data_IF_074585112666
#
_entry.id   IF_074585112666
#
_cell.length_a   1.000
_cell.length_b   1.000
_cell.length_c   1.000
_cell.angle_alpha   90.00
_cell.angle_beta   90.00
_cell.angle_gamma   90.00
#
_symmetry.space_group_name_H-M   'P 1'
#
loop_
_entity.id
_entity.type
_entity.pdbx_description
1 polymer ?
#
# COMPACT_ATOMS: atom_id res chain seq x y z
N UNK A 1 0.58 7.76 -12.51
CA UNK A 1 1.27 8.29 -12.93
C UNK A 1 1.74 7.24 -14.64
N UNK A 2 1.25 7.42 -15.74
CA UNK A 2 0.75 6.57 -17.11
C UNK A 2 1.79 6.52 -17.74
N UNK A 3 2.94 5.48 -18.27
CA UNK A 3 3.51 5.13 -18.85
C UNK A 3 4.29 3.75 -19.66
N UNK A 4 4.88 3.73 -20.58
CA UNK A 4 5.38 2.44 -20.89
C UNK A 4 7.30 3.27 -20.58
N UNK A 5 7.42 2.14 -20.70
CA UNK A 5 9.41 1.94 -20.61
C UNK A 5 9.55 0.41 -21.25
N UNK A 6 10.24 0.91 -22.63
CA UNK A 6 11.16 -0.05 -23.54
C UNK A 6 12.26 0.24 -23.41
N UNK A 7 12.31 -1.68 -23.91
CA UNK A 7 13.87 -1.67 -23.74
C UNK A 7 14.79 -2.83 -25.06
N UNK A 8 15.70 -2.52 -25.64
CA UNK A 8 16.79 -3.03 -26.59
C UNK A 8 16.88 -4.43 -26.17
N UNK A 9 16.77 -5.11 -25.43
CA UNK A 9 17.03 -6.62 -25.15
C UNK A 9 15.94 -7.17 -24.31
N UNK A 10 15.39 -8.71 -24.36
CA UNK A 10 14.80 -9.35 -23.76
C UNK A 10 14.98 -9.13 -22.05
N UNK A 11 14.20 -9.54 -21.27
CA UNK A 11 14.48 -9.61 -19.87
C UNK A 11 14.74 -8.04 -19.25
N UNK A 12 14.71 -7.17 -20.05
CA UNK A 12 14.33 -5.85 -19.76
C UNK A 12 16.07 -4.98 -19.68
N UNK A 13 16.74 -5.93 -20.42
CA UNK A 13 18.29 -5.33 -20.73
C UNK A 13 18.39 -4.14 -22.10
N UNK A 14 20.06 -3.74 -22.38
CA UNK A 14 19.83 -3.00 -23.02
C UNK A 14 19.28 -1.65 -23.05
N UNK A 15 19.50 -0.60 -23.89
CA UNK A 15 19.05 0.60 -24.24
C UNK A 15 17.57 0.78 -23.59
N UNK A 16 17.54 1.68 -22.77
CA UNK A 16 15.80 1.77 -22.63
C UNK A 16 15.58 3.14 -22.68
N UNK A 17 14.00 3.26 -23.36
CA UNK A 17 13.26 4.62 -23.17
C UNK A 17 11.90 4.77 -22.59
N UNK A 18 11.43 6.08 -21.71
CA UNK A 18 10.46 5.83 -20.84
C UNK A 18 9.54 6.71 -21.72
N UNK A 19 8.15 6.84 -22.44
CA UNK A 19 7.71 7.43 -23.07
C UNK A 19 5.84 7.53 -21.85
N UNK A 20 6.15 8.91 -21.74
CA UNK A 20 4.06 9.16 -21.27
C UNK A 20 3.27 9.78 -22.25
N UNK A 21 3.11 9.48 -22.92
CA UNK A 21 2.92 10.35 -24.05
C UNK A 21 2.88 9.36 -25.78
N UNK A 22 1.42 9.56 -26.69
CA UNK A 22 1.42 9.14 -27.86
C UNK A 22 2.75 9.03 -28.95
N UNK A 23 3.83 8.02 -28.95
CA UNK A 23 4.64 8.52 -29.94
C UNK A 23 4.41 7.75 -31.68
N UNK A 24 4.38 9.03 -32.62
CA UNK A 24 3.47 8.48 -33.76
C UNK A 24 4.53 7.67 -34.50
N UNK A 25 5.77 8.01 -34.40
CA UNK A 25 7.31 7.55 -35.08
C UNK A 25 8.47 7.40 -34.36
N UNK A 26 9.14 6.01 -33.71
CA UNK A 26 10.30 5.97 -33.14
C UNK A 26 11.36 5.49 -33.76
N UNK A 27 11.47 6.30 -34.89
CA UNK A 27 12.37 6.51 -35.55
C UNK A 27 13.02 8.26 -34.95
N UNK A 28 12.34 9.20 -35.11
CA UNK A 28 12.27 10.25 -34.32
C UNK A 28 12.89 10.49 -33.14
N UNK A 29 12.80 9.41 -32.08
CA UNK A 29 13.02 8.51 -30.54
C UNK A 29 14.12 7.72 -30.88
N UNK A 30 14.99 7.61 -31.79
CA UNK A 30 15.87 7.25 -31.69
C UNK A 30 15.83 5.45 -31.13
N UNK A 31 14.45 4.89 -31.66
CA UNK A 31 14.23 3.57 -30.90
C UNK A 31 13.23 2.80 -31.47
N UNK A 32 13.78 2.98 -32.71
CA UNK A 32 12.57 1.97 -34.15
C UNK A 32 13.01 0.70 -33.67
N UNK A 33 12.06 -0.21 -34.21
CA UNK A 33 12.70 -1.65 -34.37
C UNK A 33 13.86 -2.10 -33.77
N UNK A 34 13.88 -2.07 -32.18
CA UNK A 34 14.60 -2.26 -31.33
C UNK A 34 13.93 -2.47 -30.16
N UNK A 35 12.60 -2.75 -29.94
CA UNK A 35 11.59 -2.95 -28.71
C UNK A 35 11.42 -4.70 -28.58
N UNK A 36 12.49 -5.03 -27.70
CA UNK A 36 12.59 -6.61 -27.63
C UNK A 36 11.73 -7.21 -26.05
N UNK A 37 12.10 -5.95 -25.00
CA UNK A 37 10.80 -6.11 -23.87
C UNK A 37 10.64 -4.96 -23.57
N UNK A 38 9.33 -4.96 -22.34
CA UNK A 38 9.01 -3.59 -22.20
C UNK A 38 7.73 -3.86 -20.61
N UNK A 39 7.95 -2.55 -20.10
CA UNK A 39 7.00 -2.64 -18.84
C UNK A 39 5.93 -1.43 -18.96
N UNK A 40 4.38 -1.60 -18.81
CA UNK A 40 3.46 -0.74 -18.83
C UNK A 40 3.34 -0.45 -17.20
N UNK A 41 3.08 0.96 -17.03
CA UNK A 41 2.29 1.32 -15.73
C UNK A 41 1.21 2.39 -16.05
N UNK A 42 0.33 1.88 -15.54
CA UNK A 42 -0.84 2.56 -15.21
C UNK A 42 -2.16 2.13 -16.81
N UNK A 43 -1.87 3.39 -17.73
CA UNK A 43 -2.81 2.95 -18.56
C UNK A 43 -2.24 1.71 -19.73
N UNK A 44 -3.25 0.47 -20.04
CA UNK A 44 -2.97 0.86 -21.37
C UNK A 44 -2.20 0.86 -22.42
N UNK A 45 -1.36 0.44 -23.23
CA UNK A 45 -0.70 1.00 -24.67
C UNK A 45 -0.75 -0.03 -25.58
N UNK A 46 -0.35 0.94 -27.07
CA UNK A 46 -0.64 0.08 -28.30
C UNK A 46 0.57 -0.30 -28.86
N UNK A 47 0.96 -1.18 -29.10
CA UNK A 47 2.22 -0.98 -30.12
C UNK A 47 2.21 -1.30 -31.66
N UNK A 48 2.30 -0.44 -33.08
CA UNK A 48 2.26 -0.89 -34.00
C UNK A 48 3.59 -1.22 -35.11
N UNK A 49 3.21 -2.18 -35.37
CA UNK A 49 4.11 -2.10 -36.83
C UNK A 49 4.99 -1.33 -37.19
N UNK A 50 4.42 -0.30 -37.71
CA UNK A 50 4.44 0.97 -38.59
C UNK A 50 4.10 2.13 -37.80
N UNK A 51 5.18 3.73 -38.13
CA UNK A 51 4.74 4.63 -38.04
C UNK A 51 3.33 5.59 -38.29
N UNK A 52 3.15 6.41 -37.09
CA UNK A 52 1.41 6.89 -37.73
C UNK A 52 0.56 6.18 -37.03
N UNK A 53 0.58 5.10 -36.30
CA UNK A 53 -0.18 4.16 -35.97
C UNK A 53 -0.99 3.07 -37.06
N UNK A 54 -0.13 2.46 -38.30
CA UNK A 54 -0.39 1.74 -39.12
C UNK A 54 0.60 -0.14 -38.56
N UNK A 55 -0.01 -0.42 -39.37
CA UNK A 55 0.23 -2.26 -39.51
C UNK A 55 -0.25 -2.71 -38.60
N UNK A 56 0.87 -4.34 -38.47
CA UNK A 56 0.04 -5.20 -37.12
C UNK A 56 -0.13 -4.36 -35.82
N UNK A 57 -0.58 -4.71 -34.66
CA UNK A 57 -0.95 -3.95 -33.21
C UNK A 57 -0.29 -4.63 -32.99
N UNK A 58 0.18 -4.45 -31.53
CA UNK A 58 -0.39 -5.21 -29.87
C UNK A 58 -0.41 -4.54 -28.89
N UNK A 59 -1.22 -4.77 -27.82
CA UNK A 59 -1.68 -4.10 -26.81
C UNK A 59 -0.63 -4.92 -26.04
N UNK A 60 -0.75 -3.97 -25.22
CA UNK A 60 0.26 -4.01 -23.71
C UNK A 60 -0.75 -3.51 -22.32
N UNK A 61 -1.54 -4.52 -21.55
CA UNK A 61 -1.98 -3.70 -20.18
C UNK A 61 -0.72 -3.51 -19.23
N UNK A 62 -1.54 -3.33 -18.22
CA UNK A 62 -0.39 -3.09 -17.28
C UNK A 62 0.24 -4.55 -16.97
N UNK A 63 1.95 -4.48 -16.68
CA UNK A 63 2.66 -5.52 -16.52
C UNK A 63 3.77 -5.14 -17.21
N UNK A 64 4.76 -6.27 -16.92
CA UNK A 64 6.22 -6.62 -17.47
C UNK A 64 6.14 -8.00 -18.69
N UNK A 65 6.51 -7.13 -19.30
CA UNK A 65 6.42 -8.05 -20.95
C UNK A 65 7.98 -8.49 -21.01
N UNK A 66 8.85 -9.52 -20.44
CA UNK A 66 10.35 -9.79 -20.41
C UNK A 66 10.75 -10.50 -22.37
N UNK A 67 9.56 -10.67 -22.83
CA UNK A 67 9.69 -10.59 -24.46
C UNK A 67 8.15 -10.22 -24.81
N UNK A 68 8.83 -9.73 -26.23
CA UNK A 68 7.37 -8.67 -27.20
C UNK A 68 7.32 -10.07 -27.96
N UNK A 69 6.22 -10.61 -28.60
CA UNK A 69 5.81 -11.36 -29.93
C UNK A 69 6.13 -10.75 -31.26
N UNK A 70 5.96 -9.66 -31.79
CA UNK A 70 7.10 -8.76 -32.80
C UNK A 70 8.20 -8.33 -32.04
N UNK A 71 8.80 -8.96 -31.94
CA UNK A 71 10.34 -8.27 -31.42
C UNK A 71 11.04 -7.90 -32.42
N UNK A 72 11.59 -6.69 -32.43
CA UNK A 72 12.77 -5.71 -33.27
C UNK A 72 11.22 -5.22 -34.54
N UNK A 73 10.59 -5.36 -34.38
CA UNK A 73 9.34 -4.78 -35.31
C UNK A 73 8.70 -3.76 -34.80
N UNK A 74 8.54 -2.87 -34.18
CA UNK A 74 7.75 -1.68 -33.48
C UNK A 74 8.16 -0.03 -34.24
N UNK A 75 7.52 0.41 -34.89
CA UNK A 75 7.58 1.95 -35.25
C UNK A 75 7.09 2.89 -34.52
N UNK A 76 5.55 2.54 -33.91
CA UNK A 76 5.17 3.51 -33.29
C UNK A 76 3.99 2.90 -31.96
N UNK A 77 3.70 4.06 -30.69
CA UNK A 77 3.51 3.24 -30.00
C UNK A 77 2.00 4.54 -29.41
N UNK A 78 1.18 4.14 -28.99
CA UNK A 78 -0.24 4.82 -28.67
C UNK A 78 -0.67 4.27 -27.39
N UNK A 79 -1.30 5.27 -26.41
CA UNK A 79 -1.86 5.68 -25.12
C UNK A 79 -3.10 5.18 -25.21
N UNK A 80 -3.84 4.29 -24.90
CA UNK A 80 -5.31 4.30 -24.49
C UNK A 80 -5.89 5.39 -23.16
N UNK A 81 -6.46 6.16 -23.53
CA UNK A 81 -6.62 7.56 -22.80
C UNK A 81 -8.25 7.17 -22.31
N UNK A 82 -9.15 6.15 -22.94
CA UNK A 82 -10.46 5.74 -22.67
C UNK A 82 -11.00 5.44 -20.81
N UNK A 83 -12.12 5.93 -21.02
CA UNK A 83 -12.43 5.62 -19.39
C UNK A 83 -12.67 4.00 -19.71
N UNK A 84 -12.30 3.50 -18.95
CA UNK A 84 -12.60 1.85 -18.98
C UNK A 84 -13.69 1.31 -17.53
N UNK A 85 -14.18 2.10 -17.00
CA UNK A 85 -15.06 1.47 -16.33
C UNK A 85 -16.12 1.36 -16.62
N UNK A 86 -16.54 1.27 -17.79
CA UNK A 86 -18.05 0.97 -17.69
C UNK A 86 -18.18 0.65 -19.45
N UNK A 87 -17.75 -0.10 -19.97
CA UNK A 87 -17.09 -0.45 -21.30
C UNK A 87 -18.63 -1.08 -21.68
N UNK A 88 -18.98 -0.39 -23.30
CA UNK A 88 -20.29 -0.82 -24.07
C UNK A 88 -19.63 -0.62 -25.81
N UNK A 89 -19.80 -2.26 -26.03
CA UNK A 89 -19.93 -2.45 -27.54
C UNK A 89 -21.10 -3.20 -27.91
N UNK A 90 -21.52 -2.76 -29.29
CA UNK A 90 -22.91 -3.47 -30.07
C UNK A 90 -21.75 -3.97 -31.21
N UNK A 91 -21.98 -5.19 -31.16
CA UNK A 91 -21.56 -5.90 -32.60
C UNK A 91 -22.76 -5.83 -33.58
N UNK A 92 -22.22 -6.39 -35.07
CA UNK A 92 -23.49 -6.23 -35.92
C UNK A 92 -23.49 -7.52 -37.33
N UNK A 93 -24.17 -8.21 -36.92
CA UNK A 93 -23.81 -9.27 -38.42
C UNK A 93 -23.21 -8.85 -39.88
N UNK A 94 -24.00 -7.70 -40.27
CA UNK A 94 -23.83 -7.08 -41.20
C UNK A 94 -22.82 -6.03 -41.28
N UNK A 95 -22.24 -5.40 -42.61
CA UNK A 95 -21.83 -4.18 -42.62
C UNK A 95 -22.49 -3.24 -42.52
N UNK A 96 -22.18 -2.12 -42.03
CA UNK A 96 -22.90 -1.00 -42.34
C UNK A 96 -24.05 -0.86 -40.84
N UNK A 97 -23.60 -1.51 -40.11
CA UNK A 97 -24.47 -1.68 -38.71
C UNK A 97 -26.08 -2.46 -39.52
N UNK A 98 -25.77 -3.35 -39.79
CA UNK A 98 -27.08 -3.99 -40.23
C UNK A 98 -27.26 -5.41 -39.85
N UNK A 99 -27.89 -6.16 -39.85
CA UNK A 99 -28.32 -7.35 -39.24
C UNK A 99 -28.49 -7.50 -37.92
N UNK A 100 -28.48 -8.46 -37.42
CA UNK A 100 -28.76 -8.81 -35.79
C UNK A 100 -27.62 -8.09 -34.81
N UNK A 101 -28.12 -7.58 -33.81
CA UNK A 101 -27.49 -6.73 -33.05
C UNK A 101 -27.14 -7.37 -31.72
N UNK A 102 -25.95 -7.43 -31.40
CA UNK A 102 -25.71 -7.89 -30.01
C UNK A 102 -24.83 -6.95 -29.11
N UNK A 103 -25.32 -7.00 -27.80
CA UNK A 103 -24.86 -5.54 -27.09
C UNK A 103 -23.96 -6.45 -26.24
N UNK A 104 -22.59 -6.47 -25.56
CA UNK A 104 -21.24 -6.65 -24.76
C UNK A 104 -21.35 -5.50 -23.94
N UNK A 105 -21.10 -5.68 -22.69
CA UNK A 105 -20.30 -4.84 -21.32
C UNK A 105 -19.34 -5.49 -20.84
N UNK A 106 -19.10 -7.01 -21.33
CA UNK A 106 -17.99 -7.98 -20.72
C UNK A 106 -17.17 -8.78 -21.48
N UNK A 107 -16.43 -9.53 -20.85
CA UNK A 107 -15.48 -10.13 -21.98
C UNK A 107 -16.45 -11.19 -22.06
N UNK A 108 -16.15 -11.68 -23.37
CA UNK A 108 -17.70 -12.76 -23.86
C UNK A 108 -17.09 -13.17 -24.82
N UNK A 109 -17.00 -14.32 -24.39
CA UNK A 109 -16.48 -15.35 -25.64
C UNK A 109 -17.58 -15.80 -27.05
N UNK A 110 -18.08 -15.28 -28.16
CA UNK A 110 -18.86 -15.20 -28.98
C UNK A 110 -19.29 -16.73 -29.39
N UNK A 111 -18.87 -17.71 -29.31
CA UNK A 111 -19.19 -18.99 -29.05
C UNK A 111 -20.15 -19.10 -28.16
N UNK A 112 -20.38 -19.14 -26.73
CA UNK A 112 -21.36 -18.86 -25.92
C UNK A 112 -22.75 -18.07 -26.63
N UNK A 113 -22.01 -16.69 -27.15
CA UNK A 113 -23.05 -15.65 -27.20
C UNK A 113 -24.24 -16.22 -28.50
N UNK A 114 -23.60 -16.85 -29.36
CA UNK A 114 -24.34 -17.13 -30.68
C UNK A 114 -23.95 -16.07 -31.38
N UNK A 115 -22.51 -15.69 -31.69
CA UNK A 115 -22.02 -14.56 -32.47
C UNK A 115 -20.73 -15.02 -32.98
N UNK A 116 -20.36 -15.98 -32.71
CA UNK A 116 -18.99 -16.63 -33.57
C UNK A 116 -19.36 -16.76 -34.71
N UNK A 117 -17.77 -15.92 -35.35
CA UNK A 117 -17.40 -15.41 -37.02
C UNK A 117 -18.62 -14.71 -38.18
N UNK A 118 -20.04 -14.16 -36.69
CA UNK A 118 -20.90 -13.63 -37.33
C UNK A 118 -20.85 -11.92 -37.76
N UNK A 119 -19.71 -11.60 -36.66
CA UNK A 119 -19.90 -9.90 -37.02
C UNK A 119 -19.01 -9.25 -37.66
N UNK A 120 -19.64 -8.68 -38.24
CA UNK A 120 -19.05 -8.02 -39.89
C UNK A 120 -18.89 -6.46 -39.81
N UNK A 121 -19.73 -6.03 -38.64
CA UNK A 121 -19.54 -4.47 -37.99
C UNK A 121 -19.53 -4.06 -36.69
N UNK A 122 -19.20 -3.20 -36.11
CA UNK A 122 -19.57 -2.74 -34.92
C UNK A 122 -19.43 -1.31 -34.54
N UNK A 123 -20.42 -0.86 -33.06
CA UNK A 123 -20.36 0.63 -32.73
C UNK A 123 -19.74 0.37 -31.37
N UNK A 124 -18.25 1.29 -30.94
CA UNK A 124 -17.88 1.06 -29.79
C UNK A 124 -18.64 2.28 -28.89
N UNK A 125 -19.64 2.37 -28.34
CA UNK A 125 -19.92 3.20 -27.26
C UNK A 125 -19.60 3.98 -26.47
N UNK A 126 -18.34 2.63 -25.42
CA UNK A 126 -18.36 3.49 -24.55
C UNK A 126 -16.66 2.44 -23.63
N UNK A 127 -15.54 2.88 -23.14
CA UNK A 127 -14.44 2.21 -23.32
C UNK A 127 -13.95 1.59 -24.21
N UNK A 128 -12.42 1.43 -24.36
CA UNK A 128 -11.75 0.58 -25.34
C UNK A 128 -11.76 -0.92 -25.15
N UNK A 129 -11.94 -1.41 -26.91
CA UNK A 129 -12.15 -3.30 -26.58
C UNK A 129 -11.36 -3.43 -27.62
N UNK A 130 -10.85 -5.10 -27.30
CA UNK A 130 -9.77 -5.92 -28.12
C UNK A 130 -11.16 -6.62 -28.50
N UNK A 131 -10.50 -7.26 -29.60
CA UNK A 131 -11.31 -8.35 -30.40
C UNK A 131 -9.80 -9.36 -31.32
N UNK A 132 -9.92 -10.53 -30.84
CA UNK A 132 -8.79 -11.96 -30.95
C UNK A 132 -9.99 -12.66 -32.16
N UNK A 133 -9.11 -13.25 -33.13
CA UNK A 133 -9.48 -14.10 -34.23
C UNK A 133 -9.85 -15.06 -33.42
N UNK A 134 -8.86 -15.90 -32.51
CA UNK A 134 -9.98 -17.16 -32.14
C UNK A 134 -9.87 -17.11 -30.54
N UNK A 135 -10.47 -18.17 -30.18
CA UNK A 135 -11.02 -18.20 -28.58
C UNK A 135 -9.65 -18.10 -27.71
N UNK A 136 -9.88 -18.00 -26.57
CA UNK A 136 -8.66 -17.89 -25.48
C UNK A 136 -7.93 -16.68 -25.64
N UNK A 137 -8.15 -15.37 -26.24
CA UNK A 137 -7.83 -14.31 -26.87
C UNK A 137 -6.25 -15.04 -27.70
N UNK A 138 -6.76 -15.84 -28.47
CA UNK A 138 -5.23 -16.61 -29.97
C UNK A 138 -5.82 -15.84 -31.13
N UNK A 139 -4.74 -16.61 -32.19
CA UNK A 139 -4.83 -15.72 -33.77
C UNK A 139 -4.94 -14.18 -33.88
N UNK A 140 -4.93 -13.20 -34.72
CA UNK A 140 -5.04 -11.75 -34.69
C UNK A 140 -5.57 -11.49 -33.93
N UNK A 141 -5.05 -10.59 -32.66
CA UNK A 141 -5.57 -9.16 -31.85
C UNK A 141 -5.84 -7.71 -32.78
N UNK A 142 -7.14 -7.53 -32.53
CA UNK A 142 -7.28 -5.61 -33.36
C UNK A 142 -7.99 -5.28 -32.23
N UNK A 143 -7.41 -4.18 -31.69
CA UNK A 143 -8.06 -3.09 -30.36
C UNK A 143 -9.23 -2.53 -31.74
N UNK A 144 -10.25 -2.98 -31.20
CA UNK A 144 -11.59 -3.34 -32.15
C UNK A 144 -11.62 -2.46 -33.24
N UNK A 145 -11.56 -3.68 -34.66
CA UNK A 145 -12.62 -4.08 -35.23
C UNK A 145 -11.70 -5.59 -36.46
N UNK A 146 -12.42 -7.21 -36.08
CA UNK A 146 -13.09 -7.60 -35.26
C UNK A 146 -13.25 -8.99 -35.14
N UNK A 147 -13.54 -9.70 -33.66
CA UNK A 147 -13.48 -11.07 -33.73
C UNK A 147 -13.83 -11.77 -32.15
N UNK A 148 -13.29 -11.68 -31.05
CA UNK A 148 -13.77 -11.81 -29.53
C UNK A 148 -13.45 -10.97 -28.79
N UNK A 149 -14.12 -10.53 -27.85
CA UNK A 149 -14.45 -9.67 -27.23
C UNK A 149 -14.07 -9.04 -25.61
N UNK A 150 -13.04 -8.45 -25.16
CA UNK A 150 -13.18 -8.13 -23.89
C UNK A 150 -12.65 -6.64 -23.84
N UNK A 151 -13.22 -5.70 -22.93
CA UNK A 151 -12.84 -4.34 -22.43
C UNK A 151 -11.28 -4.82 -21.81
N UNK A 152 -11.01 -3.36 -22.50
CA UNK A 152 -9.23 -3.04 -21.97
C UNK A 152 -9.76 -2.84 -20.05
N UNK A 153 -8.56 -3.37 -19.21
CA UNK A 153 -8.57 -3.34 -18.23
C UNK A 153 -7.47 -2.11 -17.78
N UNK A 154 -8.14 -1.19 -16.64
CA UNK A 154 -6.56 -0.31 -16.02
C UNK A 154 -5.68 -1.04 -15.30
N UNK A 155 -4.61 -0.20 -15.38
CA UNK A 155 -3.27 -0.81 -14.27
C UNK A 155 -4.06 -0.93 -12.88
N UNK A 156 -2.80 -1.83 -12.37
CA UNK A 156 -3.02 -1.74 -10.72
C UNK A 156 -3.50 -0.26 -9.79
N UNK A 157 -4.16 0.27 -9.54
CA UNK A 157 -4.57 1.34 -8.70
C UNK A 157 -3.44 1.65 -7.89
N UNK A 158 -3.14 3.38 -8.50
CA UNK A 158 -1.86 4.24 -7.70
C UNK A 158 -2.78 4.59 -6.62
N UNK A 159 -2.70 3.96 -4.93
CA UNK A 159 -2.91 4.70 -3.72
C UNK A 159 -2.05 5.80 -3.08
N UNK A 160 -2.63 6.65 -3.28
CA UNK A 160 -1.61 7.58 -1.81
C UNK A 160 -2.41 7.71 -0.59
N UNK A 161 -2.21 7.76 0.55
CA UNK A 161 -2.84 7.63 1.61
C UNK A 161 -2.27 8.81 2.91
N UNK A 162 -3.75 9.45 3.43
CA UNK A 162 -3.42 10.66 4.14
C UNK A 162 -3.51 10.29 5.37
N UNK A 163 -2.90 10.55 6.22
CA UNK A 163 -3.73 10.24 7.90
C UNK A 163 -4.12 11.29 8.48
N UNK A 164 -5.07 11.38 9.16
CA UNK A 164 -5.87 12.77 9.28
C UNK A 164 -6.13 12.81 11.04
N UNK A 165 -4.50 13.30 11.62
CA UNK A 165 -3.98 13.18 13.00
C UNK A 165 -5.07 14.32 13.56
N UNK A 166 -5.80 15.47 12.97
CA UNK A 166 -6.58 16.47 13.83
C UNK A 166 -7.69 15.82 13.81
N UNK A 167 -8.52 14.24 13.69
CA UNK A 167 -9.32 13.44 13.89
C UNK A 167 -9.19 12.75 14.35
N UNK A 168 -7.59 12.49 14.85
CA UNK A 168 -7.29 11.43 16.21
C UNK A 168 -8.59 10.77 17.33
N UNK A 169 -8.67 9.94 17.82
CA UNK A 169 -9.87 9.86 18.64
C UNK A 169 -8.87 8.70 19.73
N UNK A 170 -8.70 9.35 20.85
CA UNK A 170 -8.03 8.61 22.21
C UNK A 170 -9.18 7.50 22.61
N UNK A 171 -8.73 6.29 21.82
CA UNK A 171 -9.80 5.19 22.80
C UNK A 171 -9.56 4.37 24.15
N UNK A 172 -8.00 4.60 24.32
CA UNK A 172 -7.65 4.37 25.58
C UNK A 172 -6.36 5.20 26.15
N UNK A 173 -6.31 5.55 27.42
CA UNK A 173 -4.95 5.44 27.91
C UNK A 173 -5.14 5.51 29.44
N UNK A 174 -4.20 4.56 29.90
CA UNK A 174 -3.88 4.46 31.39
C UNK A 174 -2.36 4.24 31.56
N UNK A 175 -2.22 4.15 33.08
CA UNK A 175 -0.63 4.29 33.94
C UNK A 175 -0.47 2.98 34.51
N UNK A 176 0.18 2.13 33.52
CA UNK A 176 -0.09 0.63 34.16
C UNK A 176 1.45 0.23 35.22
N UNK A 177 1.23 -0.54 36.37
CA UNK A 177 2.42 -0.51 36.98
C UNK A 177 3.10 -1.57 35.84
N UNK A 178 3.98 -1.77 35.39
CA UNK A 178 4.87 -2.91 35.09
C UNK A 178 5.93 -3.65 36.03
N UNK A 179 6.88 -3.15 36.90
CA UNK A 179 7.25 -3.52 37.98
C UNK A 179 7.15 -2.98 39.40
N UNK A 180 7.84 -3.66 40.14
CA UNK A 180 8.21 -3.35 42.11
C UNK A 180 9.60 -3.46 42.18
N UNK A 181 9.82 -2.96 42.19
CA UNK A 181 11.22 -2.42 43.42
C UNK A 181 11.50 -2.45 44.59
N UNK A 182 12.00 -3.51 45.65
CA UNK A 182 11.79 -3.56 46.88
C UNK A 182 12.77 -3.59 47.48
N UNK A 183 13.62 -2.25 48.25
CA UNK A 183 14.98 -2.50 49.18
C UNK A 183 14.50 -2.08 50.43
N UNK A 184 15.57 -2.78 51.42
CA UNK A 184 14.74 -2.83 52.68
C UNK A 184 16.42 -2.70 53.54
N UNK A 185 16.53 -1.56 54.05
CA UNK A 185 17.82 -1.61 54.88
C UNK A 185 17.76 -1.70 56.25
N UNK A 186 18.15 -2.54 56.71
CA UNK A 186 18.03 -2.97 58.38
C UNK A 186 19.63 -2.34 59.12
N UNK A 187 20.79 -1.49 58.16
CA UNK A 187 21.43 -0.43 59.42
C UNK A 187 21.02 0.63 59.60
N UNK A 188 22.31 0.86 60.48
CA UNK A 188 21.98 2.24 60.93
C UNK A 188 22.85 3.76 59.87
N UNK A 189 23.13 3.01 58.67
CA UNK A 189 23.56 3.54 58.02
C UNK A 189 22.74 3.36 56.42
N UNK A 190 23.15 4.74 55.76
CA UNK A 190 22.45 5.12 54.52
C UNK A 190 22.86 3.53 53.32
N UNK A 191 22.52 2.62 52.83
CA UNK A 191 22.69 1.30 52.49
C UNK A 191 22.37 1.80 50.78
N UNK A 192 23.11 0.92 49.54
CA UNK A 192 22.79 1.18 48.10
C UNK A 192 21.48 0.20 47.76
N UNK A 193 20.55 1.03 46.77
CA UNK A 193 19.91 0.17 46.47
C UNK A 193 19.75 -1.26 45.59
N UNK A 194 19.53 -2.08 46.14
CA UNK A 194 19.88 -3.45 45.55
C UNK A 194 19.89 -4.07 44.17
N UNK A 195 18.60 -3.16 43.42
CA UNK A 195 18.82 -2.93 41.72
C UNK A 195 19.72 -2.09 41.67
N UNK A 196 20.55 -2.11 40.61
CA UNK A 196 21.64 -1.22 40.12
C UNK A 196 20.86 0.00 39.97
N UNK A 197 21.82 1.00 39.29
CA UNK A 197 21.43 2.17 39.53
C UNK A 197 20.23 2.61 38.49
N UNK A 198 20.59 1.89 37.19
CA UNK A 198 19.90 2.01 35.89
C UNK A 198 19.65 0.89 35.73
N UNK A 199 17.84 0.52 35.09
CA UNK A 199 16.96 -0.62 34.90
C UNK A 199 17.03 -0.62 33.24
N UNK A 200 16.97 -1.23 32.11
CA UNK A 200 15.99 -1.25 31.16
C UNK A 200 14.93 -1.84 30.91
N UNK A 201 13.97 -1.33 30.39
CA UNK A 201 12.52 -1.84 30.05
C UNK A 201 12.22 -1.95 28.70
N UNK A 202 11.40 -3.09 28.05
CA UNK A 202 10.96 -2.75 26.82
C UNK A 202 9.68 -2.85 26.33
N UNK A 203 9.44 -1.35 25.59
CA UNK A 203 8.49 -0.61 25.27
C UNK A 203 7.62 -1.81 23.77
N UNK A 204 6.57 -1.70 23.70
CA UNK A 204 5.92 -2.70 22.60
C UNK A 204 5.22 -0.90 22.18
N UNK A 205 4.94 -1.10 20.46
CA UNK A 205 4.02 -0.27 19.73
C UNK A 205 3.47 -1.55 18.66
N UNK A 206 2.18 -1.50 18.78
CA UNK A 206 1.64 -1.86 18.02
C UNK A 206 0.77 -0.79 16.87
N UNK A 207 0.95 -0.92 15.48
CA UNK A 207 0.27 0.04 14.35
C UNK A 207 -0.81 -1.20 13.77
N UNK A 208 -1.21 -0.90 12.98
CA UNK A 208 -2.03 -1.31 11.83
C UNK A 208 -3.64 -0.54 11.36
N UNK A 209 -3.44 -0.97 10.00
CA UNK A 209 -4.42 -0.19 9.05
C UNK A 209 -5.72 -1.38 8.92
N UNK A 210 -7.03 -0.39 8.70
CA UNK A 210 -7.94 -1.29 8.23
C UNK A 210 -8.90 -0.15 7.22
N UNK A 211 -9.61 -0.68 6.53
CA UNK A 211 -9.97 -0.51 5.49
C UNK A 211 -11.81 -0.56 5.73
N UNK A 212 -12.57 0.53 5.08
CA UNK A 212 -14.09 0.53 4.42
C UNK A 212 -14.69 -0.86 3.75
N UNK A 213 -15.72 -1.27 4.55
CA UNK A 213 -15.99 -2.44 3.39
C UNK A 213 -16.35 -1.98 2.15
N UNK A 214 -16.51 -0.97 1.68
CA UNK A 214 -16.85 -0.44 0.28
C UNK A 214 -15.54 0.13 -0.78
N UNK A 215 -14.68 -0.64 0.13
CA UNK A 215 -12.98 -0.10 -0.41
C UNK A 215 -13.13 -0.87 -1.92
N UNK A 216 -12.63 -0.16 -2.77
CA UNK A 216 -12.41 -0.76 -4.49
C UNK A 216 -10.59 -0.60 -4.30
N UNK A 217 -9.95 -0.77 -3.49
CA UNK A 217 -8.33 -0.98 -3.38
C UNK A 217 -8.79 -2.97 -3.69
N UNK A 218 -7.43 -3.47 -4.76
CA UNK A 218 -7.60 -4.67 -5.06
C UNK A 218 -6.49 -5.72 -4.22
N UNK A 219 -6.83 -6.68 -4.10
CA UNK A 219 -6.21 -7.71 -3.26
C UNK A 219 -4.48 -7.18 -4.10
N UNK A 220 -3.49 -7.09 -3.26
CA UNK A 220 -2.06 -7.26 -3.29
C UNK A 220 -1.91 -5.97 -4.16
N UNK A 221 -2.23 -4.51 -3.80
CA UNK A 221 -2.23 -3.38 -4.05
C UNK A 221 -0.99 -3.13 -3.00
N UNK A 222 0.07 -2.57 -3.28
CA UNK A 222 1.20 -2.46 -2.20
C UNK A 222 1.32 -0.82 -2.25
N UNK A 223 1.58 -0.04 -1.32
CA UNK A 223 1.42 1.48 -1.41
C UNK A 223 2.34 1.92 0.12
N UNK A 224 3.20 3.25 0.15
CA UNK A 224 3.51 3.98 1.42
C UNK A 224 2.72 4.30 2.02
N UNK A 225 2.46 4.08 3.77
CA UNK A 225 2.17 4.92 4.17
C UNK A 225 3.17 5.90 5.14
N UNK A 226 3.32 7.55 5.31
CA UNK A 226 3.88 8.48 5.33
C UNK A 226 3.13 8.42 7.36
N UNK A 227 3.93 7.70 7.65
CA UNK A 227 3.43 7.89 9.50
C UNK A 227 4.16 9.13 10.34
N UNK A 228 4.28 10.72 9.55
CA UNK A 228 4.67 11.69 10.51
C UNK A 228 3.88 11.89 11.78
N UNK A 229 4.01 12.05 12.75
CA UNK A 229 3.17 12.19 13.89
C UNK A 229 2.98 13.72 13.62
N UNK A 230 1.40 13.94 14.11
CA UNK A 230 0.91 15.64 14.37
C UNK A 230 1.63 16.07 15.29
N UNK A 231 2.08 17.31 14.73
CA UNK A 231 2.17 18.45 15.75
C UNK A 231 1.20 18.54 16.91
N UNK A 232 2.10 18.20 17.80
CA UNK A 232 1.37 18.41 19.45
C UNK A 232 2.10 16.72 20.14
N UNK A 233 2.25 16.39 19.42
CA UNK A 233 2.68 14.43 19.89
C UNK A 233 4.16 14.47 20.30
N UNK A 234 4.68 13.95 21.39
CA UNK A 234 6.14 14.07 21.38
C UNK A 234 7.21 12.87 20.68
N UNK A 235 7.72 13.99 20.72
CA UNK A 235 8.99 13.28 19.41
C UNK A 235 9.70 12.24 19.39
N UNK A 236 9.25 11.06 19.36
CA UNK A 236 9.64 10.14 19.54
C UNK A 236 9.46 9.10 17.82
N UNK A 237 8.64 9.17 17.32
CA UNK A 237 8.05 8.04 16.25
C UNK A 237 8.43 8.95 15.08
N UNK A 238 9.77 8.69 14.51
CA UNK A 238 10.35 8.60 13.22
C UNK A 238 9.87 7.15 12.57
N UNK A 239 8.83 6.98 12.05
CA UNK A 239 8.21 5.45 11.22
C UNK A 239 7.89 6.23 9.99
N UNK A 240 9.17 5.85 8.90
CA UNK A 240 8.46 5.43 7.69
C UNK A 240 8.28 4.02 6.89
N UNK A 241 6.86 3.74 7.64
CA UNK A 241 6.35 2.18 7.01
C UNK A 241 5.99 2.49 5.67
N UNK A 242 6.52 0.65 5.31
CA UNK A 242 6.25 0.67 3.99
C UNK A 242 4.86 -0.77 4.15
N UNK A 243 3.50 -0.71 3.76
CA UNK A 243 2.74 -1.83 3.94
C UNK A 243 2.67 -2.65 2.74
N UNK A 244 2.27 -3.65 2.31
CA UNK A 244 1.47 -4.16 1.38
C UNK A 244 0.24 -4.64 1.83
N UNK A 245 -1.33 -3.81 0.96
CA UNK A 245 -2.32 -3.82 0.87
C UNK A 245 -3.52 -4.85 0.47
N UNK A 246 -3.84 -5.50 1.28
CA UNK A 246 -5.50 -6.57 0.86
C UNK A 246 -6.39 -6.38 1.62
N UNK A 247 -7.53 -6.45 1.24
CA UNK A 247 -8.94 -6.15 1.32
C UNK A 247 -9.13 -7.77 1.91
N UNK A 248 -9.39 -7.13 3.24
CA UNK A 248 -10.03 -8.03 4.28
C UNK A 248 -8.92 -8.78 5.19
N UNK A 249 -7.74 -8.31 5.05
CA UNK A 249 -6.47 -8.22 5.93
C UNK A 249 -6.44 -6.94 6.72
N UNK A 250 -5.91 -7.36 8.35
CA UNK A 250 -5.22 -6.33 9.03
C UNK A 250 -3.44 -6.34 9.17
N UNK A 251 -3.30 -5.35 8.41
CA UNK A 251 -2.20 -5.09 8.44
C UNK A 251 -1.54 -4.78 10.09
N UNK A 252 -0.62 -5.07 10.56
CA UNK A 252 0.30 -4.88 11.73
C UNK A 252 1.42 -4.89 11.46
N UNK A 253 2.44 -3.87 12.54
CA UNK A 253 3.37 -4.19 12.89
C UNK A 253 3.61 -3.81 14.16
N UNK A 254 4.52 -4.90 14.41
CA UNK A 254 5.56 -4.51 16.42
C UNK A 254 6.18 -3.95 16.28
N UNK A 255 7.00 -3.06 17.08
CA UNK A 255 8.21 -2.18 17.17
C UNK A 255 8.43 -2.43 18.60
N UNK A 256 9.48 -3.02 18.88
CA UNK A 256 10.61 -3.09 20.27
C UNK A 256 11.59 -1.52 20.53
N UNK A 257 11.28 -0.92 21.37
CA UNK A 257 12.25 0.06 21.74
C UNK A 257 12.48 -0.12 23.53
N UNK A 258 13.53 0.20 23.66
CA UNK A 258 14.21 0.05 25.36
C UNK A 258 14.37 1.92 25.54
N UNK A 259 13.47 1.81 27.16
CA UNK A 259 13.92 2.87 27.90
C UNK A 259 14.61 2.79 28.85
N UNK A 260 15.87 3.19 29.30
CA UNK A 260 16.61 3.20 30.62
C UNK A 260 15.82 3.90 31.59
N UNK A 261 16.01 3.55 32.30
CA UNK A 261 15.87 4.19 33.91
C UNK A 261 16.32 4.37 35.28
N UNK A 262 16.68 5.91 35.37
CA UNK A 262 17.23 5.61 36.75
C UNK A 262 16.50 5.83 38.08
N UNK A 263 16.89 4.91 38.85
CA UNK A 263 16.06 4.36 40.35
C UNK A 263 17.17 5.38 41.08
N UNK A 264 16.02 5.28 42.45
CA UNK A 264 16.79 5.34 43.73
C UNK A 264 17.96 5.12 44.07
N UNK A 265 19.00 5.53 44.37
CA UNK A 265 20.45 4.52 44.51
C UNK A 265 21.21 4.47 45.88
N UNK A 266 19.78 4.95 46.94
CA UNK A 266 20.33 4.93 48.28
C UNK A 266 18.55 4.61 49.25
N UNK A 267 19.17 3.88 49.85
CA UNK A 267 17.78 3.10 50.89
C UNK A 267 18.27 4.55 52.76
N UNK A 268 17.55 4.70 53.11
CA UNK A 268 17.95 5.65 54.54
C UNK A 268 18.10 4.53 55.75
N UNK A 269 18.44 4.35 57.05
CA UNK A 269 18.77 3.42 57.85
C UNK A 269 16.94 3.15 58.49
N UNK A 270 16.77 1.73 58.75
CA UNK A 270 15.68 0.75 58.99
C UNK A 270 14.78 1.67 58.28
N UNK A 271 14.65 1.28 56.75
CA UNK A 271 13.35 1.62 56.32
C UNK A 271 13.53 0.91 54.87
N UNK A 272 12.07 0.34 54.54
CA UNK A 272 11.67 0.16 53.45
C UNK A 272 11.58 0.63 52.25
N UNK A 273 12.07 0.82 50.90
CA UNK A 273 11.92 1.45 49.80
C UNK A 273 10.80 0.97 48.81
N UNK A 274 9.89 1.19 48.84
CA UNK A 274 9.42 0.68 47.65
C UNK A 274 9.05 1.53 46.46
N UNK A 275 9.68 1.16 45.33
CA UNK A 275 9.74 1.80 43.58
C UNK A 275 8.40 1.05 42.75
N UNK A 276 7.54 1.53 42.66
CA UNK A 276 6.93 1.06 41.50
C UNK A 276 7.37 1.88 39.89
N UNK A 277 7.27 0.66 39.01
CA UNK A 277 7.56 1.59 37.76
C UNK A 277 6.38 1.39 37.12
N UNK A 278 6.19 2.78 36.47
CA UNK A 278 4.53 2.60 35.55
C UNK A 278 4.99 2.79 34.31
N UNK A 279 3.90 2.70 33.66
CA UNK A 279 3.95 2.89 31.86
C UNK A 279 2.86 3.45 31.09
N UNK A 280 3.38 4.59 30.74
CA UNK A 280 1.74 4.99 29.74
C UNK A 280 1.37 4.34 28.88
N UNK A 281 0.57 3.15 28.93
CA UNK A 281 -0.08 2.94 27.91
C UNK A 281 -1.41 3.63 26.72
N UNK A 282 -1.25 4.06 25.68
CA UNK A 282 -2.43 4.86 25.19
C UNK A 282 -2.65 3.82 23.84
N UNK A 283 -3.98 3.93 23.19
CA UNK A 283 -4.44 3.11 21.92
C UNK A 283 -5.31 4.29 21.21
N UNK A 284 -4.59 4.49 20.28
CA UNK A 284 -5.57 5.86 19.11
C UNK A 284 -6.01 5.19 18.15
N UNK A 285 -6.70 5.55 17.51
CA UNK A 285 -7.09 5.29 16.53
C UNK A 285 -7.88 6.53 15.40
N UNK A 286 -7.08 6.54 14.15
CA UNK A 286 -7.12 8.05 13.37
C UNK A 286 -7.60 7.86 11.96
N UNK A 287 -8.69 8.53 11.41
CA UNK A 287 -9.43 7.95 10.25
C UNK A 287 -8.35 8.50 8.69
N UNK A 288 -8.03 7.41 8.13
CA UNK A 288 -7.14 7.48 7.02
C UNK A 288 -7.84 7.74 5.70
N UNK A 289 -7.85 8.72 5.01
CA UNK A 289 -7.90 8.99 3.48
C UNK A 289 -7.01 8.51 2.55
N UNK A 290 -7.73 7.63 1.58
CA UNK A 290 -6.79 7.35 0.67
C UNK A 290 -7.84 7.68 -0.81
N UNK A 291 -6.61 8.86 -1.55
CA UNK A 291 -6.91 8.82 -2.99
C UNK A 291 -6.89 7.91 -3.44
N UNK A 292 -7.24 7.00 -4.11
CA UNK A 292 -7.51 5.65 -5.04
C UNK A 292 -7.31 6.47 -6.75
N UNK A 293 -6.84 5.95 -7.85
CA UNK A 293 -5.96 6.65 -8.87
C UNK A 293 -6.18 5.53 -9.66
N UNK A 294 -6.92 5.42 -10.83
CA UNK A 294 -7.25 5.07 -11.82
C UNK A 294 -7.20 4.87 -13.31
N UNK A 295 -6.14 5.45 -13.92
CA UNK A 295 -6.51 6.54 -15.01
C UNK A 295 -6.19 7.54 -14.26
N UNK A 296 -7.18 8.57 -15.28
CA UNK A 296 -7.53 9.77 -14.92
C UNK A 296 -8.61 9.93 -13.78
N UNK A 297 -9.30 9.22 -14.09
CA UNK A 297 -10.29 8.65 -12.52
C UNK A 297 -9.61 8.94 -10.90
N UNK A 298 -9.90 9.59 -9.80
CA UNK A 298 -9.25 9.76 -8.99
C UNK A 298 -10.76 9.36 -7.66
N UNK A 299 -10.57 8.48 -6.94
CA UNK A 299 -11.68 8.66 -5.84
C UNK A 299 -11.11 8.34 -4.54
N UNK A 300 -11.71 9.21 -3.63
CA UNK A 300 -11.75 9.17 -2.47
C UNK A 300 -12.31 8.20 -1.83
N UNK A 301 -11.62 7.29 -0.71
CA UNK A 301 -12.20 6.31 0.12
C UNK A 301 -11.56 6.25 1.66
N UNK A 302 -12.01 5.67 2.52
CA UNK A 302 -11.61 5.60 3.79
C UNK A 302 -11.51 4.71 4.77
N UNK A 303 -10.48 4.39 5.81
CA UNK A 303 -10.19 3.55 6.58
C UNK A 303 -9.96 4.23 8.17
N UNK A 304 -8.96 3.29 8.89
CA UNK A 304 -8.78 3.47 10.35
C UNK A 304 -7.49 3.14 10.08
N UNK A 305 -6.44 3.89 10.73
CA UNK A 305 -4.77 3.53 11.28
C UNK A 305 -5.31 3.48 12.85
N UNK A 306 -4.73 2.74 13.36
CA UNK A 306 -4.51 2.07 15.37
C UNK A 306 -3.25 2.22 15.09
N UNK A 307 -2.97 2.91 16.58
CA UNK A 307 -1.66 2.29 17.16
C UNK A 307 -2.12 2.32 18.39
N UNK A 308 -1.27 1.46 19.09
CA UNK A 308 -1.57 0.92 20.73
C UNK A 308 0.05 1.17 21.07
N UNK A 309 0.45 1.71 22.20
CA UNK A 309 1.72 2.31 22.72
C UNK A 309 2.25 2.35 23.58
N UNK A 310 3.10 1.80 24.44
CA UNK A 310 3.43 2.08 25.82
C UNK A 310 4.66 3.09 25.61
N UNK A 311 4.36 4.56 25.25
CA UNK A 311 4.79 5.31 25.12
C UNK A 311 5.99 6.05 25.93
N UNK A 312 5.76 6.28 27.21
CA UNK A 312 6.67 6.34 28.00
C UNK A 312 6.31 5.17 29.63
N UNK A 313 7.88 5.48 30.30
CA UNK A 313 7.89 4.50 31.82
C UNK A 313 8.69 5.66 32.37
N UNK A 314 8.09 5.61 33.95
CA UNK A 314 9.16 6.02 34.67
C UNK A 314 8.52 5.40 36.18
N UNK A 315 9.99 5.79 37.08
CA UNK A 315 9.47 5.54 38.48
C UNK A 315 7.85 6.15 38.91
N UNK A 316 7.76 5.39 39.98
CA UNK A 316 6.74 6.44 40.78
C UNK A 316 7.86 6.87 41.70
N UNK A 317 7.07 8.23 42.60
CA UNK A 317 7.60 8.50 44.18
C UNK A 317 7.86 7.31 44.77
N UNK A 318 9.25 7.71 44.83
CA UNK A 318 9.41 5.94 46.28
C UNK A 318 8.48 6.37 47.39
N UNK A 319 8.24 5.16 47.68
CA UNK A 319 7.47 5.52 49.04
C UNK A 319 8.23 4.53 50.08
N UNK A 320 8.86 5.17 51.16
CA UNK A 320 9.42 4.96 52.40
C UNK A 320 8.47 4.88 53.64
N UNK A 321 8.78 3.51 54.08
CA UNK A 321 8.48 2.99 55.65
C UNK A 321 9.47 2.31 56.39
N UNK A 322 8.84 2.53 57.85
CA UNK A 322 9.74 2.20 58.71
C UNK A 322 9.85 0.40 58.50
N UNK A 323 11.06 -0.01 58.73
CA UNK A 323 11.28 -1.45 58.50
C UNK A 323 10.74 -2.23 59.66
N UNK A 324 9.59 -3.57 59.56
CA UNK A 324 9.15 -3.93 60.94
C UNK A 324 10.26 -4.59 61.58
N UNK A 325 10.82 -4.55 62.59
CA UNK A 325 11.06 -5.26 63.80
C UNK A 325 12.61 -4.89 64.08
N UNK A 326 12.57 -3.68 65.08
CA UNK A 326 13.73 -3.34 66.06
C UNK A 326 13.13 -2.68 66.76
N UNK A 327 13.19 -2.90 68.64
CA UNK A 327 12.60 -2.18 69.62
C UNK A 327 13.08 -0.68 69.72
N UNK A 328 12.05 -0.38 69.78
CA UNK A 328 12.36 1.38 70.38
C UNK A 328 12.97 1.47 71.67
N UNK A 329 14.33 1.62 71.89
CA UNK A 329 14.87 1.89 73.13
C UNK A 329 14.28 3.10 73.72
N UNK A 330 14.06 2.10 74.71
CA UNK A 330 13.31 2.78 75.90
C UNK A 330 14.30 4.14 76.55
N UNK A 331 14.53 5.58 76.30
CA UNK A 331 15.40 6.00 77.09
C UNK A 331 15.31 5.69 78.29
N UNK A 332 16.42 5.93 78.93
CA UNK A 332 16.93 5.42 80.32
C UNK A 332 16.71 6.60 81.39
N UNK A 333 16.40 6.60 82.31
CA UNK A 333 16.07 7.49 83.01
C UNK A 333 17.12 8.83 83.45
#
# INVERSE_FOLDING_TARGET
MNKIIVYEHGDFRGLSKEFTRDVPNLVSENFNDCISSLKVIGMPWVAYEHTDYQGRQILYEEGQYPSVAMNDTFSSLKIITDNLDDPFISLYEDVNYGGRRKDITTETNLCFADFNDKASSHIVQRGAWVLYEDVNRGGRQIVARLSSLRPLQFGSPSVQAKILWEKMIKESEKNVKIDELVGINHSDSEQAFSSTATKEYETYSSESVTFSNSTTITVGTTFSLAIMPGVGIETSMSVSNTFNVEKGKTESKTTREKTELTLPVKIPPHTKLTVNVMRKEMSVRVPVEFTVTRGNNSKIEYGEYRCSSGSSTWPSTPLVFHAPGLPQHAPNI
#
